data_IF_944957000282
#
_entry.id   IF_944957000282
#
_cell.length_a   1.000
_cell.length_b   1.000
_cell.length_c   1.000
_cell.angle_alpha   90.00
_cell.angle_beta   90.00
_cell.angle_gamma   90.00
#
_symmetry.space_group_name_H-M   'P 1'
#
loop_
_entity.id
_entity.type
_entity.pdbx_description
1 polymer ?
#
# COMPACT_ATOMS: atom_id res chain seq x y z
N UNK A 1 31.65 -31.37 43.61
CA UNK A 1 31.52 -30.25 42.64
C UNK A 1 32.19 -29.98 40.82
N UNK A 2 31.47 -30.56 40.19
CA UNK A 2 32.01 -31.02 38.96
C UNK A 2 32.29 -29.84 38.76
N UNK A 3 33.21 -28.64 37.51
CA UNK A 3 33.45 -27.84 37.09
C UNK A 3 33.84 -28.01 35.66
N UNK A 4 32.92 -28.54 34.63
CA UNK A 4 33.36 -29.12 33.00
C UNK A 4 33.52 -28.00 32.26
N UNK A 5 35.13 -27.77 32.49
CA UNK A 5 35.76 -26.91 31.35
C UNK A 5 35.00 -26.80 29.66
N UNK A 6 34.10 -26.69 29.60
CA UNK A 6 33.59 -27.19 28.26
C UNK A 6 33.00 -25.41 27.79
N UNK A 7 34.14 -25.52 26.81
CA UNK A 7 33.86 -24.34 26.00
C UNK A 7 33.66 -24.36 24.64
N UNK A 8 32.33 -23.76 23.99
CA UNK A 8 31.73 -23.97 22.72
C UNK A 8 33.17 -23.75 21.56
N UNK A 9 33.44 -23.82 20.84
CA UNK A 9 34.66 -23.45 19.75
C UNK A 9 34.03 -22.36 19.37
N UNK A 10 35.13 -21.51 19.53
CA UNK A 10 34.40 -19.92 18.56
C UNK A 10 33.93 -20.15 16.94
N UNK A 11 34.70 -20.88 16.25
CA UNK A 11 34.14 -21.61 15.11
C UNK A 11 32.65 -22.14 14.85
N UNK A 12 32.06 -22.84 15.70
CA UNK A 12 30.98 -23.21 15.89
C UNK A 12 29.83 -22.78 16.49
N UNK A 13 30.01 -21.64 17.26
CA UNK A 13 29.16 -20.26 17.59
C UNK A 13 29.37 -19.61 16.50
N UNK A 14 30.26 -18.84 15.88
CA UNK A 14 30.30 -18.12 14.86
C UNK A 14 29.19 -18.84 13.62
N UNK A 15 29.64 -20.12 13.50
CA UNK A 15 28.61 -20.86 12.34
C UNK A 15 27.04 -21.27 12.63
N UNK A 16 26.91 -21.00 13.87
CA UNK A 16 25.55 -21.00 14.14
C UNK A 16 25.24 -19.34 13.80
N UNK A 17 25.57 -18.79 14.79
CA UNK A 17 25.42 -16.92 14.25
C UNK A 17 25.01 -16.88 13.03
N UNK A 18 25.47 -17.20 12.12
CA UNK A 18 25.29 -16.83 10.17
C UNK A 18 24.09 -17.34 10.16
N UNK A 19 23.43 -18.18 10.66
CA UNK A 19 21.74 -18.82 10.36
C UNK A 19 21.13 -17.71 11.08
N UNK A 20 21.26 -17.52 12.35
CA UNK A 20 20.22 -16.41 13.09
C UNK A 20 20.56 -14.90 12.49
N UNK A 21 21.23 -14.64 11.65
CA UNK A 21 21.38 -13.33 11.36
C UNK A 21 20.83 -13.20 10.02
N UNK A 22 20.53 -14.55 9.59
CA UNK A 22 20.16 -14.73 7.86
C UNK A 22 18.43 -14.73 7.76
N UNK A 23 18.20 -15.01 9.22
CA UNK A 23 16.46 -15.48 9.00
C UNK A 23 16.01 -14.80 9.72
N UNK A 24 14.71 -13.78 8.87
CA UNK A 24 13.86 -13.06 9.60
C UNK A 24 13.09 -14.09 10.55
N UNK A 25 12.63 -13.21 11.77
CA UNK A 25 12.10 -13.65 12.46
C UNK A 25 10.55 -14.93 11.86
N UNK A 26 10.42 -15.66 12.58
CA UNK A 26 9.28 -16.67 12.25
C UNK A 26 8.34 -16.45 13.26
N UNK A 27 7.09 -16.33 13.12
CA UNK A 27 5.40 -16.08 13.84
C UNK A 27 6.03 -17.45 14.65
N UNK A 28 6.38 -18.53 14.44
CA UNK A 28 6.90 -19.88 16.23
C UNK A 28 7.45 -19.39 16.33
N UNK A 29 8.70 -18.32 16.57
CA UNK A 29 9.46 -17.63 17.97
C UNK A 29 9.34 -16.28 18.25
N UNK A 30 7.45 -15.82 18.06
CA UNK A 30 7.11 -15.07 19.28
C UNK A 30 6.48 -15.87 20.08
N UNK A 31 6.74 -15.60 21.35
CA UNK A 31 5.84 -16.55 22.75
C UNK A 31 4.63 -15.87 22.88
N UNK A 32 3.51 -17.18 22.54
CA UNK A 32 2.16 -17.11 22.51
C UNK A 32 1.72 -16.44 23.29
N UNK A 33 0.45 -15.87 22.91
CA UNK A 33 -0.49 -14.42 23.59
C UNK A 33 -0.24 -13.13 23.57
N UNK A 34 1.15 -13.03 23.17
CA UNK A 34 1.70 -11.83 21.88
C UNK A 34 1.13 -10.91 21.33
N UNK A 35 0.61 -9.90 20.83
CA UNK A 35 -0.14 -9.57 19.59
C UNK A 35 0.76 -9.06 18.65
N UNK A 36 0.70 -9.59 17.75
CA UNK A 36 1.37 -9.54 16.70
C UNK A 36 2.03 -7.94 16.49
N UNK A 37 0.78 -6.96 16.58
CA UNK A 37 1.33 -5.66 16.31
C UNK A 37 2.74 -5.16 17.21
N UNK A 38 2.94 -5.66 18.63
CA UNK A 38 4.04 -5.31 18.98
C UNK A 38 5.27 -6.67 19.00
N UNK A 39 5.20 -7.44 18.08
CA UNK A 39 6.10 -8.56 18.19
C UNK A 39 7.41 -7.76 16.69
N UNK A 40 8.72 -7.92 16.66
CA UNK A 40 9.63 -7.93 15.51
C UNK A 40 9.20 -8.46 14.47
N UNK A 41 7.83 -9.47 14.17
CA UNK A 41 7.24 -9.99 12.64
C UNK A 41 6.16 -9.06 12.51
N UNK A 42 5.72 -7.90 13.08
CA UNK A 42 4.23 -6.76 12.70
C UNK A 42 4.70 -7.05 11.33
N UNK A 43 3.82 -7.40 10.22
CA UNK A 43 3.85 -7.19 8.79
C UNK A 43 4.03 -5.26 8.57
N UNK A 44 4.70 -5.27 7.27
CA UNK A 44 4.84 -3.72 7.46
C UNK A 44 3.34 -2.90 6.68
N UNK A 45 2.60 -2.12 7.03
CA UNK A 45 1.52 -1.77 6.54
C UNK A 45 1.77 -1.11 5.20
N UNK A 46 0.93 -0.81 4.09
CA UNK A 46 1.17 -0.88 2.98
C UNK A 46 -0.27 -0.11 3.01
N UNK A 47 0.12 1.47 2.35
CA UNK A 47 -0.81 1.79 1.52
C UNK A 47 -1.16 2.18 -0.21
N UNK A 48 -2.20 1.84 -0.85
CA UNK A 48 -2.34 1.72 -2.01
C UNK A 48 -2.89 2.69 -2.33
N UNK A 49 -2.67 3.04 -3.34
CA UNK A 49 -3.70 4.10 -4.99
C UNK A 49 -3.73 3.80 -5.99
N UNK A 50 -4.80 3.24 -6.64
CA UNK A 50 -5.08 2.54 -7.81
C UNK A 50 -5.93 3.33 -8.82
N UNK A 51 -5.16 3.79 -10.08
CA UNK A 51 -6.21 4.64 -10.82
C UNK A 51 -6.74 4.24 -12.38
N UNK A 52 -7.95 4.56 -12.17
CA UNK A 52 -8.18 3.85 -13.52
C UNK A 52 -8.83 5.11 -14.60
N UNK A 53 -7.95 5.47 -15.51
CA UNK A 53 -8.26 6.67 -16.44
C UNK A 53 -9.32 6.38 -16.88
N UNK A 54 -9.67 7.08 -18.05
CA UNK A 54 -10.42 7.74 -19.08
C UNK A 54 -10.95 6.45 -19.75
N UNK A 55 -12.04 5.55 -19.88
CA UNK A 55 -12.52 4.61 -20.86
C UNK A 55 -12.98 3.13 -19.34
N UNK A 56 -12.89 3.61 -18.57
CA UNK A 56 -13.81 3.21 -17.39
C UNK A 56 -15.10 2.85 -17.89
N UNK A 57 -15.66 0.90 -17.74
CA UNK A 57 -16.67 1.38 -17.59
C UNK A 57 -17.35 0.75 -16.22
N UNK A 58 -17.76 2.31 -15.84
CA UNK A 58 -18.37 2.60 -14.63
C UNK A 58 -19.22 1.82 -14.25
N UNK A 59 -20.12 1.61 -15.12
CA UNK A 59 -21.44 0.13 -14.91
C UNK A 59 -20.80 -1.26 -14.05
N UNK A 60 -19.70 -1.78 -14.71
CA UNK A 60 -19.02 -3.04 -13.85
C UNK A 60 -18.27 -2.20 -12.68
N UNK A 61 -17.97 -1.72 -12.27
CA UNK A 61 -17.54 -0.83 -10.98
C UNK A 61 -18.35 -0.54 -10.05
N UNK A 62 -19.67 -0.40 -10.51
CA UNK A 62 -20.69 0.25 -9.54
C UNK A 62 -21.57 -1.02 -9.07
N UNK A 63 -21.46 -1.40 -7.79
CA UNK A 63 -22.20 -2.64 -6.99
C UNK A 63 -23.65 -2.26 -7.28
N UNK A 64 -24.57 -2.98 -7.78
CA UNK A 64 -25.90 -3.19 -7.65
C UNK A 64 -26.59 -2.82 -6.45
N UNK A 65 -27.82 -2.10 -6.02
CA UNK A 65 -28.27 -1.84 -4.94
C UNK A 65 -28.66 -0.45 -4.57
N UNK A 66 -29.11 -0.16 -3.07
CA UNK A 66 -29.25 0.95 -2.65
C UNK A 66 -27.91 1.20 -1.80
N UNK A 67 -27.91 2.66 -1.08
CA UNK A 67 -26.98 2.77 -0.29
C UNK A 67 -26.98 1.95 1.21
N UNK A 68 -25.37 1.51 1.62
CA UNK A 68 -25.38 0.45 2.98
C UNK A 68 -24.86 -0.55 2.76
N UNK A 69 -25.07 -1.64 3.37
CA UNK A 69 -24.13 -2.88 3.66
C UNK A 69 -23.88 -3.60 2.06
N UNK A 70 -22.49 -3.38 1.63
CA UNK A 70 -22.36 -3.98 0.87
C UNK A 70 -22.38 -5.81 0.71
N UNK A 71 -23.74 -5.75 -0.17
CA UNK A 71 -24.15 -7.30 -0.06
C UNK A 71 -23.45 -8.13 -1.29
N UNK A 72 -23.81 -7.26 -2.71
CA UNK A 72 -22.79 -7.76 -4.04
C UNK A 72 -22.03 -7.23 -4.99
N UNK A 73 -20.78 -7.71 -5.12
CA UNK A 73 -19.70 -6.85 -5.98
C UNK A 73 -20.65 -6.80 -7.37
N UNK A 74 -20.09 -6.12 -7.81
CA UNK A 74 -20.51 -6.07 -9.46
C UNK A 74 -19.21 -6.46 -10.24
N UNK A 75 -19.37 -6.91 -11.74
CA UNK A 75 -18.21 -8.01 -12.45
C UNK A 75 -16.82 -7.66 -12.20
N UNK A 76 -17.07 -6.10 -12.13
CA UNK A 76 -14.86 -6.03 -12.16
C UNK A 76 -14.75 -5.92 -10.72
N UNK A 77 -15.29 -5.96 -9.58
CA UNK A 77 -14.80 -6.41 -7.83
C UNK A 77 -14.96 -7.64 -7.82
N UNK A 78 -15.49 -8.64 -8.59
CA UNK A 78 -15.86 -9.94 -8.16
C UNK A 78 -14.46 -10.70 -7.54
N UNK A 79 -13.56 -10.41 -7.99
CA UNK A 79 -12.10 -10.82 -7.64
C UNK A 79 -11.69 -10.63 -6.19
N UNK A 80 -12.62 -9.61 -5.74
CA UNK A 80 -11.96 -8.73 -4.12
C UNK A 80 -12.99 -9.71 -3.09
N UNK A 81 -14.11 -10.94 -4.21
CA UNK A 81 -14.87 -11.06 -2.76
C UNK A 81 -14.27 -11.74 -1.64
N UNK A 82 -13.06 -12.62 -1.52
CA UNK A 82 -12.56 -12.89 -0.08
C UNK A 82 -12.14 -12.28 0.67
N UNK A 83 -12.35 -10.40 0.18
CA UNK A 83 -11.91 -9.74 1.28
C UNK A 83 -13.69 -8.59 1.60
N UNK A 84 -14.78 -8.88 1.12
CA UNK A 84 -15.73 -8.05 0.83
C UNK A 84 -16.19 -7.53 2.73
N UNK A 85 -16.08 -7.94 3.53
CA UNK A 85 -16.44 -7.61 4.47
C UNK A 85 -15.17 -6.29 4.85
N UNK A 86 -14.25 -5.82 4.18
CA UNK A 86 -13.35 -5.02 4.33
C UNK A 86 -13.87 -3.95 3.58
N UNK A 87 -14.29 -4.22 2.00
CA UNK A 87 -14.54 -3.23 1.00
C UNK A 87 -15.47 -2.11 1.56
N UNK A 88 -15.31 -0.76 1.26
CA UNK A 88 -16.20 0.22 1.44
C UNK A 88 -16.00 1.12 -0.12
N UNK A 89 -17.29 0.86 -1.12
CA UNK A 89 -17.70 1.12 -2.27
C UNK A 89 -18.49 2.69 -2.28
N UNK A 90 -17.70 4.11 -2.50
CA UNK A 90 -17.98 4.91 -2.66
C UNK A 90 -18.42 5.29 -4.36
N UNK A 91 -19.25 5.94 -4.66
CA UNK A 91 -20.41 5.99 -5.55
C UNK A 91 -20.74 7.32 -6.28
N UNK A 92 -21.12 8.36 -6.97
CA UNK A 92 -21.44 10.05 -6.88
C UNK A 92 -20.84 10.73 -6.56
N UNK A 93 -19.08 10.46 -6.78
CA UNK A 93 -17.77 11.38 -6.30
C UNK A 93 -17.46 12.25 -7.51
N UNK A 94 -17.11 13.31 -7.59
CA UNK A 94 -17.03 14.15 -8.49
C UNK A 94 -15.75 14.97 -7.85
N UNK A 95 -14.71 14.98 -8.63
CA UNK A 95 -13.44 16.09 -8.45
C UNK A 95 -13.35 17.15 -8.92
N UNK A 96 -14.21 18.09 -8.54
CA UNK A 96 -14.52 19.28 -9.34
C UNK A 96 -12.94 20.00 -9.79
N UNK A 97 -12.05 20.16 -9.43
CA UNK A 97 -10.80 20.91 -9.29
C UNK A 97 -10.04 19.81 -10.39
N UNK A 98 -10.34 18.62 -11.12
CA UNK A 98 -9.83 17.89 -12.17
C UNK A 98 -10.64 18.61 -13.41
N UNK A 99 -12.17 19.08 -13.52
CA UNK A 99 -13.00 19.61 -14.53
C UNK A 99 -11.97 20.41 -15.38
N UNK A 100 -12.39 20.24 -16.99
CA UNK A 100 -13.25 19.39 -17.33
C UNK A 100 -12.92 18.15 -17.50
N UNK A 101 -11.81 16.99 -17.26
CA UNK A 101 -11.82 15.69 -16.99
C UNK A 101 -11.39 15.13 -18.16
N UNK A 102 -9.94 16.06 -18.77
CA UNK A 102 -9.49 15.05 -19.46
C UNK A 102 -8.46 14.23 -18.96
N UNK A 103 -8.05 13.54 -20.24
CA UNK A 103 -6.92 12.76 -19.69
C UNK A 103 -5.56 13.30 -18.93
N UNK A 104 -5.19 14.83 -19.11
CA UNK A 104 -4.23 15.18 -18.56
C UNK A 104 -4.91 16.07 -17.08
N UNK A 105 -6.20 16.20 -17.36
CA UNK A 105 -6.09 17.25 -15.77
C UNK A 105 -7.26 16.06 -14.63
N UNK A 106 -7.67 14.97 -15.21
CA UNK A 106 -8.17 13.85 -14.17
C UNK A 106 -6.62 13.35 -13.62
N UNK A 107 -5.74 13.00 -14.83
CA UNK A 107 -4.63 12.25 -13.72
C UNK A 107 -3.64 12.84 -13.37
N UNK A 108 -3.39 14.59 -12.79
CA UNK A 108 -2.98 15.09 -12.63
C UNK A 108 -3.88 15.19 -11.27
N UNK A 109 -4.73 15.74 -10.91
CA UNK A 109 -5.80 15.43 -10.20
C UNK A 109 -5.98 14.78 -8.98
N UNK A 110 -5.30 13.24 -9.34
CA UNK A 110 -5.99 12.42 -8.89
C UNK A 110 -5.87 12.08 -7.50
N UNK A 111 -4.67 12.11 -6.94
CA UNK A 111 -3.95 12.49 -5.43
C UNK A 111 -3.53 13.53 -5.21
N UNK A 112 -3.46 14.49 -5.65
CA UNK A 112 -3.38 16.16 -5.00
C UNK A 112 -4.78 16.81 -4.88
N UNK A 113 -5.41 16.47 -5.50
CA UNK A 113 -7.34 16.86 -5.52
C UNK A 113 -6.80 19.22 -6.32
N UNK A 114 -5.77 18.92 -6.96
CA UNK A 114 -5.71 20.15 -7.09
C UNK A 114 -5.70 20.46 -8.44
N UNK A 115 -5.90 21.78 -9.16
CA UNK A 115 -6.03 21.87 -10.18
C UNK A 115 -4.77 22.08 -10.58
N UNK A 116 -4.43 21.64 -11.81
CA UNK A 116 -3.07 21.47 -12.79
C UNK A 116 -3.18 23.12 -13.60
N UNK A 117 -1.49 23.35 -13.66
CA UNK A 117 -1.94 25.00 -14.13
C UNK A 117 -1.61 24.20 -15.74
N UNK A 118 -2.01 24.98 -16.73
CA UNK A 118 -1.59 24.00 -18.10
C UNK A 118 -0.47 25.05 -18.36
N UNK A 119 0.49 24.40 -19.32
CA UNK A 119 1.61 24.83 -19.45
C UNK A 119 2.36 24.22 -20.71
N UNK A 120 3.24 24.40 -21.57
CA UNK A 120 3.93 23.72 -22.74
C UNK A 120 5.05 23.23 -22.20
N UNK A 121 5.50 23.45 -20.99
CA UNK A 121 6.88 23.15 -21.12
C UNK A 121 7.20 22.54 -19.02
N UNK A 122 8.70 22.38 -19.14
CA UNK A 122 9.11 22.00 -17.60
C UNK A 122 8.34 22.32 -16.08
N UNK A 123 7.92 22.98 -15.94
CA UNK A 123 7.12 24.22 -15.06
C UNK A 123 6.12 23.67 -14.64
N UNK A 124 6.17 22.25 -14.27
CA UNK A 124 5.27 21.59 -13.53
C UNK A 124 5.43 21.79 -12.24
N UNK A 125 4.34 22.30 -11.88
CA UNK A 125 3.96 22.62 -10.31
C UNK A 125 2.57 22.04 -9.64
N UNK A 126 2.73 21.04 -9.05
CA UNK A 126 1.09 20.72 -8.66
C UNK A 126 0.83 20.65 -6.49
N UNK A 127 -0.51 20.27 -6.44
CA UNK A 127 -0.35 20.32 -4.90
C UNK A 127 0.61 18.68 -3.95
N UNK A 128 0.93 18.97 -3.01
CA UNK A 128 1.16 17.96 -2.40
C UNK A 128 0.46 16.43 -2.62
N UNK A 129 0.23 15.65 -2.87
CA UNK A 129 -0.38 14.53 -3.26
C UNK A 129 -0.54 13.41 -1.66
N UNK A 130 -1.54 12.73 -1.81
CA UNK A 130 -2.02 11.82 -0.32
C UNK A 130 -0.59 11.40 0.18
N UNK A 131 0.13 10.50 -1.16
CA UNK A 131 0.94 9.29 -0.93
C UNK A 131 2.26 10.29 -0.22
N UNK A 132 2.28 11.36 -0.97
CA UNK A 132 3.39 12.12 -0.49
C UNK A 132 3.08 12.67 1.04
N UNK A 133 2.22 12.66 1.42
CA UNK A 133 1.41 13.10 2.95
C UNK A 133 1.84 11.74 3.96
N UNK A 134 1.29 10.53 3.12
CA UNK A 134 1.24 8.91 4.11
C UNK A 134 2.75 8.82 4.42
N UNK A 135 3.90 9.43 3.12
CA UNK A 135 5.17 8.95 3.22
C UNK A 135 6.05 9.81 4.17
N UNK A 136 5.38 11.02 4.59
CA UNK A 136 6.25 11.38 5.84
C UNK A 136 5.56 10.51 7.25
N UNK A 137 4.57 9.64 7.67
CA UNK A 137 4.09 9.30 8.58
C UNK A 137 4.36 7.83 8.68
N UNK A 138 4.72 6.84 7.37
CA UNK A 138 4.99 5.17 6.83
C UNK A 138 5.77 5.30 5.97
N UNK A 139 6.13 3.96 6.04
CA UNK A 139 7.08 4.08 4.59
C UNK A 139 8.57 4.18 5.36
N UNK A 140 9.24 4.26 6.44
CA UNK A 140 10.26 5.04 7.22
C UNK A 140 11.20 3.10 7.40
N UNK A 141 10.19 2.20 7.32
CA UNK A 141 10.90 0.75 7.35
C UNK A 141 11.78 0.49 6.27
N UNK A 142 10.80 1.01 4.71
CA UNK A 142 11.38 0.69 3.57
C UNK A 142 12.62 1.45 2.82
N UNK A 143 13.01 0.92 1.77
CA UNK A 143 14.31 1.59 0.80
C UNK A 143 13.73 3.29 0.35
N UNK A 144 12.37 2.88 -0.26
CA UNK A 144 11.27 3.76 -0.49
C UNK A 144 10.72 3.87 -0.16
N UNK A 145 10.21 5.18 0.64
CA UNK A 145 9.11 5.47 1.01
C UNK A 145 7.91 5.79 0.60
N UNK A 146 7.53 5.75 -1.00
CA UNK A 146 6.48 5.93 -1.64
C UNK A 146 7.21 5.21 -2.89
N UNK A 147 6.61 4.56 -3.56
CA UNK A 147 7.12 3.94 -5.20
C UNK A 147 5.69 4.57 -5.82
N UNK A 148 5.91 5.34 -7.17
CA UNK A 148 4.80 5.64 -8.22
C UNK A 148 5.00 4.43 -9.22
N UNK A 149 4.00 4.16 -10.26
CA UNK A 149 4.27 2.83 -10.90
C UNK A 149 3.24 4.10 -12.11
N UNK A 150 3.53 4.01 -13.64
CA UNK A 150 2.22 4.29 -14.14
C UNK A 150 3.16 3.05 -15.61
N UNK A 151 1.74 2.77 -16.38
CA UNK A 151 1.86 1.97 -17.51
C UNK A 151 1.81 3.13 -18.87
N UNK A 152 2.59 4.12 -19.07
CA UNK A 152 3.11 5.17 -20.09
C UNK A 152 4.06 4.44 -21.43
N UNK A 153 3.25 5.09 -22.32
CA UNK A 153 4.37 4.76 -23.92
C UNK A 153 5.40 5.89 -23.34
N UNK A 154 6.73 5.64 -23.21
CA UNK A 154 7.60 6.48 -23.94
C UNK A 154 7.23 6.66 -25.51
#
# INVERSE_FOLDING_TARGET
>A
MIISKKALPRRTFLRGMGATVALPLLDAMVPSMTALANTPAAPVRRLGFVYIPMGSHIQSWTPPGEAGALTKLSPSLSPLAPVQDQLTVLTNLELRNAYPGTHATSNAAFLSAATAKWTESSDYYLGTTVDQIAAQQMGQETRLPSLELAMDLM
#
